data_IF_042173993429
#
_entry.id   IF_042173993429
#
_cell.length_a   1.000
_cell.length_b   1.000
_cell.length_c   1.000
_cell.angle_alpha   90.00
_cell.angle_beta   90.00
_cell.angle_gamma   90.00
#
_symmetry.space_group_name_H-M   'P 1'
#
loop_
_entity.id
_entity.type
_entity.pdbx_description
1 polymer ?
#
# COMPACT_ATOMS: atom_id res chain seq x y z
N UNK A 1 14.20 -5.86 11.39
CA UNK A 1 13.48 -6.82 12.26
C UNK A 1 14.74 -8.70 12.30
N UNK A 2 14.87 -8.86 11.52
CA UNK A 2 15.50 -10.16 10.74
C UNK A 2 17.50 -10.18 11.21
N UNK A 3 17.46 -8.48 12.14
CA UNK A 3 19.44 -8.53 12.69
C UNK A 3 19.45 -9.73 13.34
N UNK A 4 20.60 -9.73 12.92
CA UNK A 4 21.68 -11.17 13.46
C UNK A 4 21.59 -11.32 15.34
N UNK A 5 21.90 -9.93 15.47
CA UNK A 5 21.50 -9.27 16.93
C UNK A 5 20.43 -9.32 17.72
N UNK A 6 19.13 -9.23 16.78
CA UNK A 6 17.85 -9.04 16.96
C UNK A 6 17.56 -10.57 17.51
N UNK A 7 17.76 -11.58 16.12
CA UNK A 7 17.57 -12.47 16.44
C UNK A 7 18.21 -13.19 17.36
N UNK A 8 19.18 -13.23 17.81
CA UNK A 8 19.68 -14.05 19.04
C UNK A 8 19.53 -13.50 20.13
N UNK A 9 19.13 -11.72 20.22
CA UNK A 9 18.59 -11.51 21.62
C UNK A 9 17.38 -12.49 21.83
N UNK A 10 16.14 -12.27 20.30
CA UNK A 10 15.27 -12.88 20.69
C UNK A 10 15.18 -14.01 21.30
N UNK A 11 15.95 -14.82 20.81
CA UNK A 11 16.15 -16.07 21.02
C UNK A 11 16.66 -16.77 22.44
N UNK A 12 17.27 -15.71 22.41
CA UNK A 12 18.01 -15.63 24.03
C UNK A 12 16.95 -15.15 25.18
N UNK A 13 16.12 -14.65 24.84
CA UNK A 13 15.48 -14.26 25.89
C UNK A 13 14.08 -15.27 26.49
N UNK A 14 14.41 -16.43 26.15
CA UNK A 14 13.31 -17.55 26.48
C UNK A 14 12.21 -18.14 25.55
N UNK A 15 11.04 -18.74 26.22
CA UNK A 15 9.72 -18.92 25.68
C UNK A 15 9.31 -17.20 24.55
N UNK A 16 9.16 -16.22 25.81
CA UNK A 16 8.83 -15.15 25.22
C UNK A 16 9.31 -14.23 24.06
N UNK A 17 10.85 -14.15 23.37
CA UNK A 17 11.77 -13.63 22.78
C UNK A 17 11.13 -14.65 21.65
N UNK A 18 10.70 -15.95 21.77
CA UNK A 18 10.45 -17.12 20.32
C UNK A 18 9.09 -16.50 19.77
N UNK A 19 8.21 -16.32 21.13
CA UNK A 19 6.91 -16.13 20.64
C UNK A 19 6.83 -15.24 19.96
N UNK A 20 7.68 -13.49 20.40
CA UNK A 20 7.59 -12.43 19.86
C UNK A 20 8.12 -12.47 18.50
N UNK A 21 9.03 -13.09 18.12
CA UNK A 21 9.57 -13.50 16.49
C UNK A 21 8.51 -14.36 15.85
N UNK A 22 8.16 -15.56 16.16
CA UNK A 22 6.78 -15.92 15.74
C UNK A 22 5.56 -14.93 15.64
N UNK A 23 5.30 -14.51 15.97
CA UNK A 23 4.06 -13.84 16.25
C UNK A 23 4.15 -12.53 15.21
N UNK A 24 5.52 -11.92 15.28
CA UNK A 24 6.28 -10.78 14.41
C UNK A 24 5.90 -11.25 12.71
N UNK A 25 6.51 -12.26 12.27
CA UNK A 25 5.85 -13.15 10.99
C UNK A 25 4.89 -13.50 10.52
N UNK A 26 3.88 -13.98 11.59
CA UNK A 26 2.63 -14.43 11.19
C UNK A 26 1.88 -13.25 11.09
N UNK A 27 2.06 -11.98 12.02
CA UNK A 27 1.46 -10.70 11.59
C UNK A 27 1.16 -10.10 10.43
N UNK A 28 2.69 -10.42 9.50
CA UNK A 28 3.10 -9.57 8.43
C UNK A 28 2.36 -10.65 6.85
N UNK A 29 2.64 -11.90 7.48
CA UNK A 29 2.75 -12.42 6.37
C UNK A 29 0.67 -12.96 6.30
N UNK A 30 0.56 -13.42 7.22
CA UNK A 30 -0.96 -13.78 7.43
C UNK A 30 -2.04 -13.32 7.91
N UNK A 31 -1.98 -12.45 9.11
CA UNK A 31 -2.80 -11.40 10.05
C UNK A 31 -2.83 -10.23 8.67
N UNK A 32 -1.91 -9.77 8.31
CA UNK A 32 -2.26 -8.47 7.62
C UNK A 32 -2.80 -8.97 6.04
N UNK A 33 -2.64 -9.57 5.80
CA UNK A 33 -3.47 -9.69 4.03
C UNK A 33 -4.89 -10.10 4.63
N UNK A 34 -5.05 -11.46 5.30
CA UNK A 34 -6.66 -11.87 6.01
C UNK A 34 -7.33 -10.22 6.18
N UNK A 35 -6.37 -9.31 7.30
CA UNK A 35 -7.27 -7.90 7.09
C UNK A 35 -7.29 -7.39 6.30
N UNK A 36 -6.48 -7.19 5.15
CA UNK A 36 -6.95 -6.23 4.36
C UNK A 36 -7.73 -6.77 3.27
N UNK A 37 -7.54 -8.33 3.46
CA UNK A 37 -8.71 -8.95 2.22
C UNK A 37 -10.70 -8.36 2.82
N UNK A 38 -10.43 -8.11 4.18
CA UNK A 38 -11.67 -8.02 4.85
C UNK A 38 -12.19 -6.90 5.14
N UNK A 39 -11.30 -5.82 5.26
CA UNK A 39 -11.10 -4.24 5.78
C UNK A 39 -10.25 -3.25 4.82
N UNK A 40 -10.00 -3.77 3.58
CA UNK A 40 -9.23 -3.26 3.25
C UNK A 40 -7.75 -2.50 3.12
N UNK A 41 -6.93 -2.15 2.62
CA UNK A 41 -5.95 -1.23 3.31
C UNK A 41 -5.79 -0.45 4.83
N UNK A 42 -7.42 0.77 4.46
CA UNK A 42 -7.17 1.55 5.64
C UNK A 42 -7.34 0.84 7.01
N UNK A 43 -7.50 -0.21 7.44
CA UNK A 43 -7.46 -0.68 8.77
C UNK A 43 -5.77 -0.35 8.75
N UNK A 44 -4.36 -1.29 8.26
CA UNK A 44 -3.38 -0.57 8.47
C UNK A 44 -2.62 0.51 8.79
N UNK A 45 -3.24 0.91 7.56
CA UNK A 45 -2.74 2.67 7.15
C UNK A 45 -3.51 3.86 7.49
N UNK A 46 -4.81 3.66 8.30
CA UNK A 46 -4.92 4.95 9.20
C UNK A 46 -5.20 4.30 10.94
N UNK A 47 -5.19 3.15 11.15
CA UNK A 47 -4.85 2.87 12.56
C UNK A 47 -3.93 1.85 13.21
N UNK A 48 -3.11 1.67 12.05
CA UNK A 48 -1.76 0.81 12.93
C UNK A 48 -0.69 1.26 12.33
N UNK A 49 -0.56 2.37 11.11
CA UNK A 49 1.00 2.95 10.69
C UNK A 49 1.00 4.22 11.17
N UNK A 50 1.96 4.56 11.57
CA UNK A 50 2.80 5.91 12.43
C UNK A 50 2.72 6.66 11.43
N UNK A 51 3.19 5.81 10.34
CA UNK A 51 3.50 7.50 9.05
C UNK A 51 2.36 7.28 8.14
N UNK A 52 1.15 7.00 8.58
CA UNK A 52 -0.17 7.29 8.15
C UNK A 52 -0.88 8.29 8.98
N UNK A 53 -0.68 8.34 9.82
CA UNK A 53 -1.17 9.21 11.53
C UNK A 53 -0.35 10.16 11.00
N UNK A 54 1.06 10.32 10.85
CA UNK A 54 1.79 11.82 10.43
C UNK A 54 1.58 12.38 9.06
N UNK A 55 0.93 11.26 8.29
CA UNK A 55 0.29 12.25 6.67
C UNK A 55 -1.13 12.68 7.05
N UNK A 56 -1.84 12.22 8.14
CA UNK A 56 -2.93 12.96 8.02
C UNK A 56 -3.18 13.91 8.75
N UNK A 57 -1.97 14.51 9.87
CA UNK A 57 -1.78 15.73 10.72
C UNK A 57 -0.96 16.74 10.15
N UNK A 58 -0.01 15.87 9.22
CA UNK A 58 1.30 17.12 8.37
C UNK A 58 1.01 17.06 6.92
N UNK A 59 0.68 16.19 6.26
CA UNK A 59 0.30 15.88 4.65
C UNK A 59 -0.94 16.87 4.37
N UNK A 60 -2.05 16.63 5.10
CA UNK A 60 -3.25 17.04 4.59
C UNK A 60 -3.19 18.45 4.22
N UNK A 61 -2.69 19.85 4.43
CA UNK A 61 -2.78 21.06 3.97
C UNK A 61 -2.30 20.98 2.50
N UNK A 62 -1.36 20.20 2.46
CA UNK A 62 -0.88 19.71 1.03
C UNK A 62 -1.12 18.65 -0.19
N UNK A 63 -2.22 18.26 0.26
CA UNK A 63 -3.24 17.35 -0.72
C UNK A 63 -2.95 18.05 -2.43
N UNK A 64 -3.55 19.34 -2.52
CA UNK A 64 -3.26 20.04 -3.68
C UNK A 64 -2.34 19.62 -4.66
N UNK A 65 -1.30 19.67 -3.91
CA UNK A 65 0.10 19.65 -4.77
C UNK A 65 0.05 17.92 -5.54
N UNK A 66 -0.09 17.01 -4.93
CA UNK A 66 -0.73 15.94 -5.60
C UNK A 66 -0.49 15.67 -7.24
N UNK A 67 0.48 14.97 -7.91
CA UNK A 67 0.41 15.03 -9.41
C UNK A 67 -0.86 13.85 -9.77
N UNK A 68 -2.08 14.33 -9.97
CA UNK A 68 -2.66 13.62 -10.35
C UNK A 68 -2.77 12.58 -12.28
N UNK A 69 -1.29 13.17 -12.65
CA UNK A 69 -0.98 13.16 -13.84
C UNK A 69 -0.71 11.12 -14.43
N UNK A 70 -1.01 10.98 -15.53
CA UNK A 70 -0.91 9.53 -15.99
C UNK A 70 0.43 9.20 -15.89
N UNK A 71 1.52 10.14 -16.50
CA UNK A 71 3.14 10.03 -15.66
C UNK A 71 3.62 9.95 -14.65
N UNK A 72 2.98 10.57 -13.54
CA UNK A 72 3.28 10.41 -11.87
C UNK A 72 2.94 8.96 -11.68
N UNK A 73 1.45 8.41 -12.58
CA UNK A 73 0.82 7.35 -11.95
C UNK A 73 1.84 6.02 -12.44
N UNK A 74 2.76 6.27 -13.81
CA UNK A 74 3.47 5.12 -13.69
C UNK A 74 4.54 5.07 -12.93
N UNK A 75 4.90 6.49 -12.85
CA UNK A 75 6.17 6.25 -12.20
C UNK A 75 6.17 6.08 -10.57
N UNK A 76 4.84 5.98 -9.77
CA UNK A 76 4.41 5.60 -8.66
C UNK A 76 4.63 4.24 -8.93
N UNK A 77 3.94 3.61 -9.62
CA UNK A 77 3.86 2.05 -10.08
C UNK A 77 5.47 1.77 -9.98
N UNK A 78 6.71 2.35 -10.70
CA UNK A 78 7.48 1.30 -11.01
C UNK A 78 8.36 1.93 -9.68
N UNK A 79 8.70 2.74 -9.14
CA UNK A 79 9.23 3.01 -7.69
C UNK A 79 8.70 1.89 -6.61
N UNK A 80 7.21 1.94 -6.25
CA UNK A 80 6.98 1.15 -5.00
C UNK A 80 7.10 -0.28 -5.38
N UNK A 81 7.07 -1.03 -6.36
CA UNK A 81 7.26 -1.99 -7.34
C UNK A 81 8.62 -2.64 -6.76
N UNK A 82 9.65 -1.58 -7.02
CA UNK A 82 10.95 -1.25 -7.15
C UNK A 82 11.30 -1.79 -5.51
N UNK A 83 11.27 -1.04 -5.13
CA UNK A 83 11.43 -0.73 -3.35
C UNK A 83 11.00 -2.08 -2.32
N UNK A 84 9.69 -2.54 -3.13
CA UNK A 84 8.99 -3.73 -2.33
C UNK A 84 10.15 -5.17 -2.69
N UNK A 85 10.53 -4.98 -4.17
CA UNK A 85 11.65 -6.05 -4.73
C UNK A 85 12.53 -5.88 -3.73
N UNK A 86 13.26 -4.81 -3.61
CA UNK A 86 14.36 -4.62 -2.80
C UNK A 86 14.19 -4.67 -2.05
N UNK A 87 13.11 -4.42 -0.63
CA UNK A 87 12.96 -4.61 0.55
C UNK A 87 12.40 -6.08 0.70
N UNK A 88 12.42 -7.15 -0.22
CA UNK A 88 12.18 -8.98 -0.08
C UNK A 88 13.53 -9.16 -0.38
N UNK A 89 14.41 -8.26 -0.96
CA UNK A 89 15.77 -8.98 -1.58
C UNK A 89 16.63 -9.01 -0.73
N UNK A 90 16.59 -7.72 0.11
CA UNK A 90 17.04 -7.19 1.38
C UNK A 90 16.73 -8.29 2.87
N UNK A 91 15.57 -8.61 2.92
CA UNK A 91 14.99 -9.44 3.83
C UNK A 91 15.55 -10.73 3.61
N UNK A 92 15.18 -11.29 2.20
CA UNK A 92 15.67 -12.65 2.40
C UNK A 92 17.52 -12.60 2.74
N UNK A 93 18.36 -11.74 2.57
CA UNK A 93 19.76 -11.85 2.31
C UNK A 93 19.64 -11.32 3.63
N UNK A 94 19.58 -10.60 4.75
CA UNK A 94 19.84 -10.53 6.09
C UNK A 94 19.12 -11.49 6.89
N UNK A 95 17.93 -12.21 6.37
CA UNK A 95 17.36 -13.91 7.11
C UNK A 95 18.74 -15.03 6.67
N UNK A 96 19.27 -14.96 5.89
CA UNK A 96 20.02 -16.02 5.07
C UNK A 96 21.20 -15.60 5.98
N UNK A 97 21.53 -14.45 5.86
CA UNK A 97 23.20 -14.14 7.12
C UNK A 97 22.60 -14.37 8.36
N UNK A 98 21.65 -14.60 8.96
CA UNK A 98 21.08 -14.59 10.03
C UNK A 98 20.95 -15.93 10.58
N UNK A 99 20.51 -16.73 9.59
CA UNK A 99 20.51 -18.18 9.81
C UNK A 99 21.56 -18.95 9.89
N UNK A 100 22.41 -18.56 8.71
CA UNK A 100 24.24 -18.68 9.17
C UNK A 100 24.84 -18.42 10.26
N UNK A 101 24.59 -17.60 10.91
CA UNK A 101 25.05 -17.21 12.17
C UNK A 101 24.67 -17.92 13.20
N UNK A 102 23.18 -18.42 13.51
CA UNK A 102 22.63 -18.89 14.51
C UNK A 102 22.92 -20.58 14.58
N UNK A 103 22.80 -21.23 13.10
CA UNK A 103 22.94 -22.59 12.98
C UNK A 103 24.30 -22.88 12.43
N UNK A 104 25.20 -22.08 12.41
CA UNK A 104 26.63 -22.55 12.17
C UNK A 104 27.98 -21.71 12.69
N UNK A 105 27.71 -21.34 14.25
CA UNK A 105 28.54 -20.86 14.88
C UNK A 105 30.35 -21.12 14.52
N UNK A 106 30.50 -21.99 14.01
CA UNK A 106 31.88 -22.59 13.66
C UNK A 106 32.29 -22.00 12.38
N UNK A 107 31.43 -21.60 11.39
CA UNK A 107 32.01 -20.81 10.17
C UNK A 107 33.00 -19.29 10.47
N UNK A 108 33.95 -19.17 9.42
CA UNK A 108 34.79 -17.89 9.95
C UNK A 108 33.54 -16.63 9.15
N UNK A 109 33.77 -15.48 10.15
CA UNK A 109 32.99 -14.67 10.31
C UNK A 109 32.16 -13.65 8.39
N UNK A 110 33.97 -14.42 7.84
CA UNK A 110 33.60 -13.51 6.33
C UNK A 110 32.73 -14.30 5.54
N UNK A 111 32.51 -15.72 5.70
CA UNK A 111 31.68 -16.52 4.54
C UNK A 111 30.47 -16.43 5.88
N UNK A 112 29.89 -16.21 6.59
CA UNK A 112 29.06 -15.75 6.79
C UNK A 112 27.82 -14.39 6.61
N UNK A 113 29.01 -13.42 6.56
CA UNK A 113 28.09 -11.99 6.16
C UNK A 113 28.06 -12.16 4.59
N UNK A 114 29.08 -12.96 3.83
CA UNK A 114 29.07 -13.18 2.38
C UNK A 114 28.26 -14.00 2.09
N UNK A 115 27.49 -12.80 1.23
CA UNK A 115 26.57 -13.90 0.15
C UNK A 115 27.13 -13.45 -1.50
N UNK A 116 27.03 -14.15 -2.45
CA UNK A 116 27.40 -13.65 -3.64
C UNK A 116 29.13 -12.58 -3.85
N UNK A 117 29.84 -12.64 -2.66
CA UNK A 117 30.98 -12.12 -2.54
C UNK A 117 30.94 -10.59 -1.80
N UNK A 118 30.01 -10.18 -1.50
CA UNK A 118 29.95 -9.01 -1.01
C UNK A 118 29.31 -8.79 0.57
N UNK A 119 30.21 -8.21 1.62
CA UNK A 119 29.92 -8.03 3.01
C UNK A 119 28.49 -7.36 3.47
N UNK A 120 27.83 -8.06 4.30
CA UNK A 120 26.67 -7.48 4.84
C UNK A 120 26.59 -6.63 5.45
N UNK A 121 27.70 -6.30 6.06
CA UNK A 121 27.94 -5.62 7.81
C UNK A 121 27.70 -3.97 6.82
N UNK A 122 28.82 -4.03 6.41
CA UNK A 122 28.91 -2.13 5.29
C UNK A 122 27.51 -2.25 4.90
N UNK A 123 26.75 -2.89 4.21
CA UNK A 123 25.63 -2.78 3.58
C UNK A 123 24.77 -2.51 4.75
N UNK A 124 24.70 -3.35 5.96
CA UNK A 124 23.45 -3.43 6.87
C UNK A 124 23.93 -2.14 7.73
N UNK A 125 24.82 -1.41 7.63
CA UNK A 125 25.17 -0.13 8.11
C UNK A 125 24.87 1.24 7.25
N UNK A 126 25.35 1.32 5.93
CA UNK A 126 24.52 2.54 5.23
C UNK A 126 22.99 2.30 5.06
N UNK A 127 22.74 1.24 4.66
CA UNK A 127 21.31 0.55 5.17
C UNK A 127 20.72 1.42 5.79
N UNK A 128 21.13 1.03 7.21
CA UNK A 128 20.11 1.61 8.55
C UNK A 128 20.37 3.13 8.86
N UNK A 129 21.28 3.63 8.47
CA UNK A 129 21.47 4.68 8.35
C UNK A 129 20.98 5.83 7.72
N UNK A 130 21.25 5.23 6.36
CA UNK A 130 20.46 6.00 4.88
C UNK A 130 18.80 5.96 5.42
N UNK A 131 17.96 4.31 5.72
CA UNK A 131 17.21 4.81 6.08
C UNK A 131 16.54 5.49 7.18
N UNK A 132 17.38 5.29 8.46
CA UNK A 132 17.29 5.98 9.42
C UNK A 132 17.11 7.45 9.30
N UNK A 133 18.27 7.98 8.29
CA UNK A 133 18.30 9.79 8.11
C UNK A 133 17.23 10.04 6.89
N UNK A 134 16.55 8.85 5.77
CA UNK A 134 15.53 9.40 4.97
C UNK A 134 14.26 8.97 5.65
N UNK A 135 13.76 8.49 6.83
CA UNK A 135 13.01 8.52 7.03
C UNK A 135 12.15 8.87 8.51
N UNK A 136 13.38 9.65 9.17
CA UNK A 136 13.27 10.55 10.27
C UNK A 136 13.38 12.40 9.90
N UNK A 137 13.91 12.19 8.66
CA UNK A 137 13.40 14.01 8.38
C UNK A 137 12.96 13.93 6.87
N UNK A 138 13.51 13.89 6.01
CA UNK A 138 13.54 14.11 4.55
C UNK A 138 11.85 13.69 4.16
N UNK A 139 11.84 12.18 3.84
CA UNK A 139 11.05 11.50 3.28
C UNK A 139 9.27 11.91 4.29
N UNK A 140 9.52 12.06 5.69
CA UNK A 140 8.29 11.87 6.69
C UNK A 140 7.96 13.19 6.64
N UNK A 141 8.59 14.46 6.35
CA UNK A 141 7.78 15.75 6.73
C UNK A 141 7.72 16.68 5.06
N UNK A 142 9.43 16.46 5.08
CA UNK A 142 10.02 17.27 4.22
C UNK A 142 9.41 17.57 2.76
N UNK A 143 8.87 16.26 2.25
CA UNK A 143 8.15 15.90 0.90
C UNK A 143 6.71 16.57 0.89
N UNK A 144 6.01 16.84 2.05
CA UNK A 144 4.66 16.75 1.67
C UNK A 144 4.18 18.42 1.15
N UNK A 145 5.09 19.57 1.26
CA UNK A 145 4.67 20.39 0.65
C UNK A 145 4.94 20.49 -1.06
N UNK A 146 5.60 19.77 -1.25
CA UNK A 146 5.94 19.78 -3.08
C UNK A 146 5.55 18.53 -3.54
N UNK A 147 5.16 17.96 -2.99
CA UNK A 147 4.59 16.28 -3.81
C UNK A 147 3.25 16.10 -3.11
N UNK A 148 2.89 16.82 -2.12
CA UNK A 148 1.31 16.69 -1.45
C UNK A 148 1.31 15.57 -0.37
N UNK A 149 -0.05 15.34 0.04
CA UNK A 149 -0.44 14.31 0.65
C UNK A 149 0.21 12.61 0.51
N UNK A 150 0.79 11.80 1.54
CA UNK A 150 0.81 10.29 1.75
C UNK A 150 1.84 10.37 0.53
N UNK A 151 2.88 11.10 0.45
CA UNK A 151 3.93 10.75 -0.81
C UNK A 151 4.96 9.78 -0.37
N UNK A 152 5.29 9.08 0.57
CA UNK A 152 5.98 8.07 1.30
C UNK A 152 5.25 6.81 1.27
N UNK A 153 3.79 7.18 1.35
CA UNK A 153 2.75 5.77 1.38
C UNK A 153 2.79 5.65 -0.11
N UNK A 154 2.77 6.76 -1.19
CA UNK A 154 2.50 6.58 -2.33
C UNK A 154 3.66 5.88 -3.61
N UNK A 155 4.53 6.36 -3.15
CA UNK A 155 6.10 6.48 -3.80
C UNK A 155 7.03 5.14 -2.98
N UNK A 156 7.26 5.00 -2.07
CA UNK A 156 8.61 4.83 -1.03
C UNK A 156 7.93 3.43 -0.31
N UNK A 157 7.00 2.96 0.33
CA UNK A 157 6.11 1.96 0.89
C UNK A 157 6.06 0.54 0.93
N UNK A 158 7.27 0.29 1.31
CA UNK A 158 7.41 -1.75 0.63
C UNK A 158 5.74 -2.29 1.33
N UNK A 159 5.46 -1.71 2.35
CA UNK A 159 3.86 -2.25 3.32
C UNK A 159 2.99 -2.07 2.05
N UNK A 160 2.54 -0.71 1.62
CA UNK A 160 1.44 -0.32 0.69
C UNK A 160 1.34 -1.07 -0.46
N UNK A 161 2.88 -1.32 -1.30
CA UNK A 161 3.01 -1.93 -2.50
C UNK A 161 2.21 -3.58 -2.09
N UNK A 162 3.16 -3.99 -1.37
CA UNK A 162 2.72 -5.24 -0.94
C UNK A 162 0.94 -6.04 -0.17
N UNK A 163 0.40 -4.64 0.59
CA UNK A 163 -1.36 -4.59 0.82
C UNK A 163 -2.11 -4.16 -0.21
N UNK A 164 -1.23 -3.41 -0.98
CA UNK A 164 -1.75 -2.85 -2.62
C UNK A 164 -2.02 -4.15 -3.71
N UNK A 165 -1.53 -4.78 -3.80
CA UNK A 165 -1.50 -6.43 -4.47
C UNK A 165 -2.53 -6.86 -4.26
N UNK A 166 -2.29 -7.25 -2.52
CA UNK A 166 -3.67 -8.16 -1.98
C UNK A 166 -4.91 -6.92 -2.24
N UNK A 167 -4.86 -5.86 -1.83
CA UNK A 167 -6.01 -5.43 -2.15
C UNK A 167 -6.59 -5.21 -3.49
N UNK A 168 -5.74 -5.26 -4.44
CA UNK A 168 -6.04 -4.99 -6.01
C UNK A 168 -6.80 -6.48 -6.48
N UNK A 169 -6.07 -7.64 -6.15
CA UNK A 169 -6.27 -8.81 -6.38
C UNK A 169 -6.92 -9.62 -5.92
N UNK A 170 -7.48 -9.81 -4.29
CA UNK A 170 -8.43 -10.02 -3.50
C UNK A 170 -9.21 -9.52 -2.29
N UNK A 171 -9.11 -8.29 -2.39
CA UNK A 171 -9.86 -7.39 -1.09
C UNK A 171 -11.41 -7.11 -1.99
N UNK A 172 -11.70 -7.33 -0.94
CA UNK A 172 -13.97 -7.11 -1.19
C UNK A 172 -13.86 -5.82 -1.08
N UNK A 173 -13.16 -4.86 -0.74
CA UNK A 173 -12.94 -3.35 -0.82
C UNK A 173 -13.26 -2.39 -1.91
N UNK A 174 -13.94 -1.55 -2.48
CA UNK A 174 -14.00 -1.00 -4.01
C UNK A 174 -14.87 0.53 -3.09
N UNK A 175 -14.09 1.37 -4.35
CA UNK A 175 -15.27 2.44 -4.53
C UNK A 175 -15.83 1.79 -5.74
N UNK A 176 -17.29 2.11 -5.74
CA UNK A 176 -17.94 1.89 -7.11
C UNK A 176 -18.90 3.23 -7.38
N UNK A 177 -18.82 3.34 -9.10
CA UNK A 177 -19.00 4.45 -9.77
C UNK A 177 -20.52 4.56 -10.30
N UNK A 178 -21.25 5.55 -9.93
CA UNK A 178 -22.35 5.70 -11.05
C UNK A 178 -22.33 7.13 -12.25
N UNK A 179 -21.65 6.35 -13.19
CA UNK A 179 -21.60 7.83 -14.20
C UNK A 179 -22.27 8.51 -14.26
N UNK A 180 -23.75 8.21 -14.64
CA UNK A 180 -24.43 8.77 -15.01
C UNK A 180 -25.27 10.16 -14.26
N UNK A 181 -24.52 10.20 -13.13
CA UNK A 181 -24.92 11.11 -12.32
C UNK A 181 -23.81 12.15 -11.91
N UNK A 182 -22.54 11.93 -12.48
CA UNK A 182 -21.18 12.48 -12.76
C UNK A 182 -21.74 14.29 -13.18
N UNK A 183 -21.52 15.44 -12.82
CA UNK A 183 -21.37 16.46 -12.53
C UNK A 183 -20.29 17.52 -12.93
N UNK A 184 -18.86 16.31 -13.27
CA UNK A 184 -17.39 17.01 -13.47
C UNK A 184 -17.30 17.94 -12.29
N UNK A 185 -17.23 17.77 -11.24
CA UNK A 185 -17.04 19.12 -10.10
C UNK A 185 -15.85 18.69 -9.70
N UNK A 186 -14.93 17.72 -9.82
CA UNK A 186 -13.64 18.20 -9.34
C UNK A 186 -13.02 17.62 -7.56
N UNK A 187 -14.61 17.93 -6.89
CA UNK A 187 -14.57 17.59 -5.66
C UNK A 187 -13.36 16.29 -4.87
N UNK A 188 -14.34 15.43 -5.58
CA UNK A 188 -13.57 13.82 -4.91
C UNK A 188 -11.78 14.11 -5.51
N UNK A 189 -11.20 14.43 -6.50
CA UNK A 189 -9.75 14.13 -6.71
C UNK A 189 -9.21 15.38 -6.24
N UNK A 190 -10.25 16.68 -5.84
CA UNK A 190 -9.01 17.48 -5.00
C UNK A 190 -8.85 16.70 -3.46
N UNK A 191 -9.96 15.99 -2.95
CA UNK A 191 -9.95 15.89 -1.73
C UNK A 191 -9.34 14.17 -1.40
N UNK A 192 -8.70 13.90 -2.63
CA UNK A 192 -7.90 12.65 -2.53
C UNK A 192 -6.59 13.02 -1.87
N UNK A 193 -6.39 11.69 -0.52
CA UNK A 193 -5.17 11.92 0.07
C UNK A 193 -4.17 10.97 -0.66
N UNK A 194 -4.03 10.25 -1.37
CA UNK A 194 -3.21 9.71 -2.59
C UNK A 194 -3.08 10.52 -3.96
N UNK A 195 -4.21 11.33 -4.33
CA UNK A 195 -3.41 11.88 -5.38
C UNK A 195 -4.01 11.54 -6.86
N UNK A 196 -5.20 10.74 -6.77
CA UNK A 196 -5.77 9.63 -7.59
C UNK A 196 -6.57 10.47 -8.41
N UNK A 197 -7.12 10.48 -9.90
CA UNK A 197 -7.82 11.61 -10.14
C UNK A 197 -9.38 10.50 -10.59
N UNK A 198 -9.83 10.68 -9.52
CA UNK A 198 -11.27 9.71 -9.09
C UNK A 198 -12.32 10.08 -9.99
N UNK A 199 -12.37 11.73 -10.05
CA UNK A 199 -13.09 12.19 -11.51
C UNK A 199 -12.97 11.76 -12.49
N UNK A 200 -11.84 11.74 -13.13
CA UNK A 200 -11.74 10.66 -14.44
C UNK A 200 -12.58 9.33 -14.45
N UNK A 201 -12.48 8.52 -13.19
CA UNK A 201 -13.45 7.47 -13.19
C UNK A 201 -14.30 7.63 -12.78
N UNK A 202 -15.02 8.41 -12.43
CA UNK A 202 -16.11 8.80 -12.06
C UNK A 202 -17.21 8.73 -13.34
N UNK A 203 -16.48 10.09 -14.24
CA UNK A 203 -17.00 10.68 -15.56
C UNK A 203 -16.90 9.00 -16.59
N UNK A 204 -16.13 8.15 -16.21
CA UNK A 204 -16.15 7.18 -17.38
C UNK A 204 -16.78 5.68 -16.97
N UNK A 205 -17.62 6.01 -15.63
CA UNK A 205 -18.67 5.02 -14.87
C UNK A 205 -17.71 3.40 -14.47
N UNK A 206 -16.37 3.83 -14.17
CA UNK A 206 -15.35 2.84 -13.94
C UNK A 206 -15.27 3.02 -12.15
N UNK A 207 -15.06 1.57 -11.83
CA UNK A 207 -14.92 1.35 -10.70
C UNK A 207 -13.49 1.62 -10.32
N UNK A 208 -13.39 2.01 -9.04
CA UNK A 208 -11.83 2.51 -8.66
C UNK A 208 -11.29 1.77 -7.57
N UNK A 209 -10.55 0.46 -8.83
CA UNK A 209 -9.96 -0.38 -8.03
C UNK A 209 -8.26 -0.27 -8.51
N UNK A 210 -7.79 0.72 -7.68
CA UNK A 210 -6.16 0.78 -7.62
C UNK A 210 -5.57 0.81 -6.35
N UNK A 211 -4.18 0.07 -6.80
CA UNK A 211 -3.31 -0.54 -5.64
C UNK A 211 -2.75 0.81 -5.29
N UNK A 212 -2.96 1.88 -5.23
CA UNK A 212 -2.79 3.46 -4.48
C UNK A 212 -3.82 3.64 -3.53
N UNK A 213 -4.54 3.49 -4.34
CA UNK A 213 -6.05 4.22 -3.33
C UNK A 213 -5.74 3.56 -1.69
N UNK A 214 -6.04 3.94 -0.67
CA UNK A 214 -5.97 3.19 0.62
C UNK A 214 -7.67 3.05 1.10
N UNK A 215 -8.22 3.69 0.33
CA UNK A 215 -9.84 3.60 0.84
C UNK A 215 -10.47 4.69 1.98
N UNK A 216 -9.88 5.66 2.30
CA UNK A 216 -10.58 5.91 3.22
C UNK A 216 -12.15 7.05 3.29
N UNK A 217 -12.65 6.31 1.74
CA UNK A 217 -13.76 7.28 1.43
C UNK A 217 -14.06 8.44 1.99
N UNK A 218 -13.18 9.47 1.79
CA UNK A 218 -13.31 10.82 1.37
C UNK A 218 -14.03 10.94 0.29
N UNK A 219 -14.16 10.55 -0.70
CA UNK A 219 -14.40 11.01 -2.04
C UNK A 219 -15.69 10.81 -2.33
N UNK A 220 -16.47 9.34 -1.48
CA UNK A 220 -17.37 9.42 -1.33
C UNK A 220 -18.32 10.60 -0.35
N UNK A 221 -18.02 10.90 0.83
CA UNK A 221 -18.45 11.34 1.38
C UNK A 221 -18.28 13.15 0.85
N UNK A 222 -17.28 13.41 -0.02
CA UNK A 222 -17.51 14.74 -0.47
C UNK A 222 -18.36 15.25 -1.74
N UNK A 223 -18.75 14.02 -2.14
CA UNK A 223 -19.52 13.74 -3.37
C UNK A 223 -20.42 14.68 -3.79
N UNK A 224 -21.04 15.84 -3.87
CA UNK A 224 -22.72 16.17 -3.46
C UNK A 224 -23.62 15.42 -4.41
N UNK A 225 -23.41 15.08 -5.21
CA UNK A 225 -24.06 13.83 -5.94
C UNK A 225 -24.60 12.63 -5.63
N UNK A 226 -23.67 12.49 -4.53
CA UNK A 226 -23.77 10.48 -4.42
C UNK A 226 -23.17 10.14 -4.84
N UNK A 227 -22.53 10.08 -5.89
CA UNK A 227 -21.93 9.02 -7.58
C UNK A 227 -21.37 8.34 -6.36
N UNK A 228 -19.66 8.25 -5.85
CA UNK A 228 -19.05 7.08 -5.53
C UNK A 228 -19.70 6.60 -4.26
N UNK A 229 -19.78 5.25 -3.98
CA UNK A 229 -20.17 4.46 -2.60
C UNK A 229 -19.02 3.67 -2.25
N UNK A 230 -18.54 3.59 -1.40
CA UNK A 230 -17.44 3.01 -0.35
C UNK A 230 -18.34 1.32 -0.20
N UNK A 231 -18.10 0.19 -0.83
CA UNK A 231 -18.47 -0.90 -0.25
C UNK A 231 -17.70 -1.85 -0.62
N UNK A 232 -18.11 -3.12 -0.03
CA UNK A 232 -17.42 -4.79 0.42
C UNK A 232 -18.39 -5.16 -0.83
N UNK A 233 -17.84 -5.74 -1.83
CA UNK A 233 -18.72 -6.41 -3.03
C UNK A 233 -17.73 -7.88 -3.14
N UNK A 234 -18.34 -8.32 -3.58
CA UNK A 234 -18.09 -9.85 -4.46
C UNK A 234 -16.61 -9.60 -5.24
N UNK A 235 -15.62 -10.65 -5.23
CA UNK A 235 -14.47 -10.68 -6.49
C UNK A 235 -14.61 -10.84 -7.68
N UNK A 236 -15.85 -11.28 -7.87
CA UNK A 236 -16.49 -11.57 -9.48
C UNK A 236 -16.89 -10.06 -10.00
N UNK A 237 -16.33 -10.16 -11.26
CA UNK A 237 -16.22 -8.74 -11.62
C UNK A 237 -15.98 -7.88 -11.07
N UNK A 238 -14.86 -7.52 -10.57
CA UNK A 238 -14.46 -6.02 -10.23
C UNK A 238 -13.60 -5.62 -11.15
N UNK A 239 -12.40 -6.29 -12.18
CA UNK A 239 -11.70 -5.45 -12.89
C UNK A 239 -12.57 -5.72 -14.26
N UNK A 240 -14.20 -5.07 -14.38
CA UNK A 240 -14.51 -5.25 -15.89
C UNK A 240 -13.92 -4.75 -16.77
N UNK A 241 -13.48 -5.17 -17.89
CA UNK A 241 -12.45 -4.92 -18.68
C UNK A 241 -13.43 -3.47 -19.90
N UNK A 242 -14.82 -4.06 -19.24
CA UNK A 242 -16.05 -3.64 -20.25
C UNK A 242 -16.72 -2.50 -18.96
N UNK A 243 -16.18 -1.41 -18.96
CA UNK A 243 -17.21 -0.43 -17.98
C UNK A 243 -17.56 0.80 -19.04
N UNK A 244 -18.94 -0.18 -19.60
CA UNK A 244 -19.70 0.72 -19.96
C UNK A 244 -20.57 2.33 -19.79
N UNK A 245 -20.44 3.37 -21.01
CA UNK A 245 -20.45 5.05 -20.62
C UNK A 245 -21.64 5.07 -20.48
N UNK A 246 -22.36 4.75 -18.91
CA UNK A 246 -23.67 4.83 -18.77
C UNK A 246 -23.88 6.02 -18.94
N UNK A 247 -24.78 6.06 -20.35
CA UNK A 247 -25.24 7.48 -20.76
C UNK A 247 -26.58 7.26 -20.01
N UNK A 248 -26.99 8.41 -19.17
CA UNK A 248 -28.02 8.18 -18.19
C UNK A 248 -29.49 7.94 -19.14
N UNK A 249 -30.47 7.38 -18.56
CA UNK A 249 -31.75 6.92 -19.03
C UNK A 249 -32.39 5.37 -19.83
N UNK A 250 -31.35 4.88 -19.93
CA UNK A 250 -30.90 3.54 -20.83
C UNK A 250 -30.29 2.01 -20.18
N UNK A 251 -30.57 2.26 -19.03
CA UNK A 251 -29.73 1.03 -18.06
C UNK A 251 -30.79 0.39 -17.48
N UNK A 252 -31.91 0.24 -17.81
CA UNK A 252 -33.27 -0.91 -17.67
C UNK A 252 -33.03 -1.77 -18.91
N UNK A 253 -32.46 -2.55 -18.67
CA UNK A 253 -32.71 -4.23 -19.41
C UNK A 253 -33.32 -4.65 -18.85
N UNK A 254 -35.13 -4.74 -18.85
CA UNK A 254 -36.04 -5.87 -18.59
C UNK A 254 -35.56 -7.19 -18.67
N UNK A 255 -35.93 -8.05 -17.61
CA UNK A 255 -35.26 -9.60 -17.36
C UNK A 255 -36.45 -9.77 -18.48
N UNK A 256 -35.87 -10.77 -19.89
CA UNK A 256 -36.61 -11.57 -20.64
C UNK A 256 -37.16 -12.96 -19.90
N UNK A 257 -37.55 -13.21 -18.59
CA UNK A 257 -37.73 -14.49 -18.34
C UNK A 257 -38.86 -14.28 -17.84
N UNK A 258 -39.91 -13.65 -18.66
CA UNK A 258 -41.65 -13.42 -18.31
C UNK A 258 -42.46 -13.41 -19.59
N UNK A 259 -41.59 -13.92 -20.50
CA UNK A 259 -42.51 -14.18 -21.86
C UNK A 259 -41.95 -15.31 -21.86
N UNK A 260 -42.64 -16.21 -21.94
CA UNK A 260 -43.58 -17.89 -21.88
C UNK A 260 -44.00 -18.89 -21.14
#
# INVERSE_FOLDING_TARGET
FLFDWNVTNLLANGHFGKFVFVWGISLSLVIIPVMVYFYGKRWYCSWVCGCGGLAETLGDPYRQHSDKTVKAWKFERYIIHFVLLFAVFMTIWTGYTSYQQVYHPDMDYNDKVTLLGISSDTIRSWYGFLIGSVFSGVIGTGFYPIFGNRVWCRFGCPLAAYMGLVQRFKSRFRITTNGGQCISCGNCSTYCEQGIDVRAYAQKGQNIVRSSCVGCGVCAAVCPRGVLKLENGPEFNRISPDNPIVLGNEAFTLNSDITD
#
